data_IF_616023164723
#
_entry.id   IF_616023164723
#
_cell.length_a   1.000
_cell.length_b   1.000
_cell.length_c   1.000
_cell.angle_alpha   90.00
_cell.angle_beta   90.00
_cell.angle_gamma   90.00
#
_symmetry.space_group_name_H-M   'P 1'
#
loop_
_entity.id
_entity.type
_entity.pdbx_description
1 polymer ?
#
# COMPACT_ATOMS: atom_id res chain seq x y z
N UNK A 1 29.75 -8.28 -13.19
CA UNK A 1 30.81 -6.75 -13.46
C UNK A 1 29.70 -5.82 -12.73
N UNK A 2 30.46 -4.57 -11.49
CA UNK A 2 29.95 -3.75 -11.11
C UNK A 2 31.17 -2.45 -11.27
N UNK A 3 29.96 -1.25 -11.07
CA UNK A 3 30.94 0.13 -11.57
C UNK A 3 31.67 0.31 -10.00
N UNK A 4 32.17 0.97 -10.06
CA UNK A 4 33.33 1.12 -8.87
C UNK A 4 32.43 2.39 -8.56
N UNK A 5 31.89 2.68 -7.31
CA UNK A 5 32.09 3.63 -6.35
C UNK A 5 33.01 4.59 -5.92
N UNK A 6 32.96 5.45 -6.32
CA UNK A 6 33.59 6.84 -5.99
C UNK A 6 33.29 7.21 -5.09
N UNK A 7 33.58 6.69 -2.99
CA UNK A 7 32.89 7.29 -2.10
C UNK A 7 33.61 6.87 -0.69
N UNK A 8 33.35 7.20 -0.06
CA UNK A 8 33.57 6.92 1.06
C UNK A 8 32.39 5.71 2.11
N UNK A 9 33.11 4.99 3.12
CA UNK A 9 32.07 4.43 3.80
C UNK A 9 31.16 5.19 4.92
N UNK A 10 29.84 4.91 4.75
CA UNK A 10 29.05 5.49 5.64
C UNK A 10 29.38 5.83 7.35
N UNK A 11 30.75 4.83 7.39
CA UNK A 11 31.39 4.85 8.96
C UNK A 11 32.26 6.06 9.13
N UNK A 12 32.70 6.03 7.92
CA UNK A 12 33.44 7.46 8.04
C UNK A 12 33.32 8.55 8.18
N UNK A 13 32.54 9.08 9.41
CA UNK A 13 31.37 10.00 9.44
C UNK A 13 32.26 11.23 9.66
N UNK A 14 33.32 11.43 10.31
CA UNK A 14 34.63 12.52 10.44
C UNK A 14 35.16 13.00 8.83
N UNK A 15 34.94 12.11 7.70
CA UNK A 15 35.43 12.36 6.49
C UNK A 15 34.48 13.13 5.04
N UNK A 16 33.12 12.37 5.64
CA UNK A 16 32.18 13.01 5.23
C UNK A 16 31.73 14.45 5.63
N UNK A 17 31.97 14.58 6.98
CA UNK A 17 31.76 16.09 7.69
C UNK A 17 32.76 16.98 6.74
N UNK A 18 34.35 16.21 7.01
CA UNK A 18 35.08 17.30 6.13
C UNK A 18 34.94 17.54 4.46
N UNK A 19 33.72 16.98 4.04
CA UNK A 19 33.82 16.86 2.67
C UNK A 19 32.45 18.47 2.50
N UNK A 20 32.38 18.32 3.56
CA UNK A 20 31.00 19.16 3.35
C UNK A 20 29.54 18.66 3.64
N UNK A 21 29.19 17.48 3.62
CA UNK A 21 28.32 16.75 3.54
C UNK A 21 27.35 16.91 4.56
N UNK A 22 26.10 17.74 4.96
CA UNK A 22 25.40 17.57 6.23
C UNK A 22 24.76 16.13 6.42
N UNK A 23 25.41 15.58 7.41
CA UNK A 23 24.78 14.51 8.28
C UNK A 23 23.32 14.00 8.59
N UNK A 24 22.70 15.11 8.65
CA UNK A 24 21.13 15.47 9.13
C UNK A 24 20.66 15.19 7.45
N UNK A 25 20.67 15.40 6.73
CA UNK A 25 20.42 14.91 5.44
C UNK A 25 20.91 14.26 4.83
N UNK A 26 21.92 13.66 4.89
CA UNK A 26 21.96 11.88 4.51
C UNK A 26 21.26 10.89 5.29
N UNK A 27 21.23 11.21 6.57
CA UNK A 27 20.44 10.21 7.30
C UNK A 27 19.03 10.24 6.97
N UNK A 28 18.44 11.78 7.01
CA UNK A 28 16.90 11.79 6.22
C UNK A 28 17.02 10.98 4.55
N UNK A 29 17.74 11.15 3.87
CA UNK A 29 18.61 10.48 2.80
C UNK A 29 17.96 8.64 2.60
N UNK A 30 18.65 8.51 3.73
CA UNK A 30 19.18 6.89 4.03
C UNK A 30 17.74 6.41 4.35
N UNK A 31 17.10 7.42 5.28
CA UNK A 31 15.67 6.59 5.37
C UNK A 31 14.18 6.60 4.31
N UNK A 32 14.64 7.58 3.46
CA UNK A 32 13.60 7.84 2.56
C UNK A 32 14.04 7.24 1.21
N UNK A 33 15.03 6.57 1.52
CA UNK A 33 15.52 6.05 -0.02
C UNK A 33 15.10 4.21 0.48
N UNK A 34 15.29 3.93 1.66
CA UNK A 34 14.83 2.52 1.68
C UNK A 34 12.91 2.65 1.92
N UNK A 35 12.54 3.56 2.52
CA UNK A 35 10.87 3.74 1.99
C UNK A 35 10.45 3.86 0.34
N UNK A 36 10.98 4.41 -0.04
CA UNK A 36 11.24 4.85 -1.88
C UNK A 36 10.98 3.15 -2.42
N UNK A 37 12.26 2.39 -1.87
CA UNK A 37 12.27 1.32 -2.28
C UNK A 37 11.71 0.31 -2.13
N UNK A 38 11.28 0.18 -0.51
CA UNK A 38 9.91 -0.83 -0.01
C UNK A 38 8.28 -0.62 -0.95
N UNK A 39 8.10 0.95 -0.38
CA UNK A 39 6.28 1.37 -0.53
C UNK A 39 6.69 1.34 -2.12
N UNK A 40 7.71 2.26 -2.79
CA UNK A 40 7.20 2.70 -4.29
C UNK A 40 7.50 1.46 -4.86
N UNK A 41 8.79 1.03 -5.11
CA UNK A 41 9.32 -0.06 -5.69
C UNK A 41 9.36 -1.23 -5.40
N UNK A 42 8.79 -1.69 -4.40
CA UNK A 42 9.05 -2.92 -3.67
C UNK A 42 9.44 -4.06 -4.14
N UNK A 43 10.98 -3.18 -4.49
CA UNK A 43 11.90 -3.92 -4.34
C UNK A 43 13.14 -3.24 -3.73
N UNK A 44 13.47 -3.96 -2.26
CA UNK A 44 14.48 -3.11 -1.69
C UNK A 44 15.65 -3.61 -0.57
N UNK A 45 16.80 -3.24 -0.64
CA UNK A 45 17.83 -3.90 -0.07
C UNK A 45 17.74 -4.54 1.45
N UNK A 46 18.17 -5.92 1.49
CA UNK A 46 17.94 -6.51 2.74
C UNK A 46 18.78 -6.42 3.86
N UNK A 47 19.75 -5.55 3.39
CA UNK A 47 21.33 -5.59 4.89
C UNK A 47 21.75 -4.31 4.23
N UNK A 48 20.78 -3.01 4.28
CA UNK A 48 22.05 -1.66 4.72
C UNK A 48 22.41 -1.30 5.84
N UNK A 49 23.65 -2.07 6.16
CA UNK A 49 24.27 -1.72 7.41
C UNK A 49 24.95 -1.29 6.96
N UNK A 50 25.52 -0.40 7.56
CA UNK A 50 26.94 0.91 7.00
C UNK A 50 27.97 0.10 6.51
N UNK A 51 28.24 -1.13 6.55
CA UNK A 51 29.58 -1.91 5.50
C UNK A 51 29.03 -1.66 4.35
N UNK A 52 27.75 -1.53 4.04
CA UNK A 52 27.14 -2.17 2.48
C UNK A 52 26.59 -0.33 2.38
N UNK A 53 27.05 0.73 2.37
CA UNK A 53 26.81 2.40 2.05
C UNK A 53 27.92 2.67 2.23
N UNK A 54 27.83 3.26 0.82
CA UNK A 54 28.98 4.22 0.45
C UNK A 54 28.46 5.58 0.18
N UNK A 55 29.02 6.59 0.59
CA UNK A 55 28.70 8.28 0.20
C UNK A 55 30.02 8.75 -0.66
N UNK A 56 29.30 9.47 -1.55
CA UNK A 56 29.97 10.65 -2.38
C UNK A 56 30.49 11.90 -1.89
N UNK A 57 31.50 12.72 -2.00
CA UNK A 57 31.39 14.33 -1.81
C UNK A 57 30.48 15.08 -2.44
N UNK A 58 29.23 14.80 -3.05
CA UNK A 58 27.93 15.46 -3.21
C UNK A 58 27.13 14.92 -2.24
N UNK A 59 27.13 13.49 -1.59
CA UNK A 59 25.90 13.68 -0.18
C UNK A 59 24.97 12.51 -0.63
N UNK A 60 25.63 12.19 -2.36
CA UNK A 60 24.84 10.26 -2.79
C UNK A 60 25.32 9.30 -2.42
N UNK A 61 23.64 8.46 -1.77
CA UNK A 61 24.34 7.11 -1.61
C UNK A 61 24.18 5.87 -2.29
N UNK A 62 25.16 5.52 -2.32
CA UNK A 62 25.75 4.21 -3.34
C UNK A 62 25.94 2.98 -2.20
N UNK A 63 24.15 2.14 -2.45
CA UNK A 63 24.17 0.77 -1.57
C UNK A 63 25.08 -0.33 -2.57
N UNK A 64 25.00 -1.11 -1.51
CA UNK A 64 26.82 -1.89 -2.67
C UNK A 64 26.36 -3.36 -1.88
N UNK A 65 26.81 -4.79 -2.35
CA UNK A 65 26.43 -6.29 -1.99
C UNK A 65 24.73 -6.30 -1.73
N UNK A 66 23.99 -6.24 -3.03
CA UNK A 66 22.74 -6.98 -3.36
C UNK A 66 22.69 -8.43 -3.44
N UNK A 67 23.25 -8.96 -2.61
CA UNK A 67 23.15 -10.76 -2.18
C UNK A 67 22.24 -10.77 -1.34
N UNK A 68 21.42 -9.97 -0.75
CA UNK A 68 19.72 -9.81 0.44
C UNK A 68 19.33 -8.38 -0.19
N UNK A 69 17.94 -9.51 -1.20
CA UNK A 69 17.32 -8.23 -1.30
C UNK A 69 15.67 -8.57 -1.06
N UNK A 70 14.86 -7.92 -0.93
CA UNK A 70 13.48 -7.97 -0.68
C UNK A 70 12.48 -7.60 -1.65
N UNK A 71 11.36 -8.42 -1.64
CA UNK A 71 10.24 -7.96 -2.60
C UNK A 71 9.01 -8.18 -1.95
N UNK A 72 8.55 -7.00 -2.37
CA UNK A 72 7.01 -7.05 -1.71
C UNK A 72 5.86 -7.30 -3.53
N UNK A 73 4.93 -7.54 -3.51
CA UNK A 73 4.19 -7.67 -4.40
C UNK A 73 3.28 -6.34 -4.17
N UNK A 74 2.25 -6.37 -5.16
CA UNK A 74 1.48 -4.92 -4.95
C UNK A 74 0.49 -4.56 -3.93
N UNK A 75 0.00 -5.68 -3.56
CA UNK A 75 -0.72 -5.71 -2.06
C UNK A 75 -0.12 -5.56 -1.17
N UNK A 76 0.55 -6.60 -0.81
CA UNK A 76 1.99 -6.33 0.04
C UNK A 76 2.03 -4.60 0.59
N UNK A 77 2.58 -3.88 -0.93
CA UNK A 77 3.23 -2.51 -0.40
C UNK A 77 2.25 -1.51 -0.08
N UNK A 78 0.84 -1.93 -0.10
CA UNK A 78 -0.12 -0.94 -0.32
C UNK A 78 -0.71 -1.34 1.41
N UNK A 79 -0.68 -2.77 1.55
CA UNK A 79 -1.00 -2.58 3.40
C UNK A 79 0.12 -2.07 4.04
N UNK A 80 1.34 -2.16 3.44
CA UNK A 80 2.69 -1.68 4.38
C UNK A 80 2.21 -0.30 4.97
N UNK A 81 2.07 0.26 3.79
CA UNK A 81 1.99 2.04 3.46
C UNK A 81 0.98 2.23 4.41
N UNK A 82 -0.48 1.77 4.82
CA UNK A 82 -1.99 1.87 5.37
C UNK A 82 -1.02 1.61 6.54
N UNK A 83 -0.94 0.83 7.23
CA UNK A 83 0.14 0.41 8.12
C UNK A 83 0.64 1.94 8.92
N UNK A 84 2.11 2.13 8.35
CA UNK A 84 2.41 2.82 8.67
C UNK A 84 2.08 4.16 8.28
N UNK A 85 1.32 4.18 8.00
CA UNK A 85 0.07 5.92 7.31
C UNK A 85 -0.64 5.95 8.84
N UNK A 86 -1.59 4.57 9.25
CA UNK A 86 -2.10 4.59 9.95
C UNK A 86 -1.25 4.37 11.72
N UNK A 87 0.05 4.13 11.64
CA UNK A 87 0.73 4.15 13.18
C UNK A 87 0.84 5.86 13.23
N UNK A 88 1.73 6.75 11.40
CA UNK A 88 1.88 8.47 11.86
C UNK A 88 0.55 8.79 12.48
N UNK A 89 -0.39 8.14 11.61
CA UNK A 89 -1.82 9.39 12.32
C UNK A 89 -2.09 8.92 13.89
N UNK A 90 -1.55 8.00 14.61
CA UNK A 90 -2.11 7.38 15.69
C UNK A 90 -3.70 6.40 15.53
N UNK A 91 -4.15 6.18 14.67
CA UNK A 91 -5.34 5.46 14.30
C UNK A 91 -4.99 4.26 14.12
N UNK A 92 -5.14 3.28 15.64
CA UNK A 92 -4.32 2.10 15.81
C UNK A 92 -5.92 0.78 15.22
N UNK A 93 -6.90 1.64 15.33
CA UNK A 93 -8.28 0.88 14.64
C UNK A 93 -7.98 0.75 12.96
N UNK A 94 -7.73 1.80 12.49
CA UNK A 94 -7.66 1.50 11.11
C UNK A 94 -6.62 0.62 10.81
N UNK A 95 -5.18 0.87 11.65
CA UNK A 95 -4.28 0.20 11.60
C UNK A 95 -4.55 -2.07 11.65
N UNK A 96 -5.19 -1.90 12.77
CA UNK A 96 -5.92 -3.36 13.17
C UNK A 96 -6.73 -3.67 11.89
N UNK A 97 -8.01 -3.00 11.28
CA UNK A 97 -8.60 -3.14 10.49
C UNK A 97 -7.83 -3.43 9.05
N UNK A 98 -6.36 -3.24 8.82
CA UNK A 98 -5.81 -3.15 7.50
C UNK A 98 -4.69 -4.54 8.04
N UNK A 99 -4.37 -4.74 9.04
CA UNK A 99 -3.69 -6.28 9.20
C UNK A 99 -5.08 -7.42 8.95
N UNK A 100 -6.38 -7.34 9.69
CA UNK A 100 -7.38 -8.33 9.84
C UNK A 100 -7.43 -8.64 8.12
N UNK A 101 -7.44 -6.99 6.88
CA UNK A 101 -7.67 -7.62 5.59
C UNK A 101 -6.63 -7.81 4.99
N UNK A 102 -5.14 -7.75 5.25
CA UNK A 102 -4.22 -8.56 5.01
C UNK A 102 -3.69 -9.64 4.82
N UNK A 103 -4.73 -10.42 5.88
CA UNK A 103 -4.66 -11.77 6.73
C UNK A 103 -3.60 -12.12 7.59
N UNK A 104 -2.60 -11.00 7.89
CA UNK A 104 -1.89 -11.48 8.62
C UNK A 104 -2.38 -11.42 10.41
N UNK A 105 -3.11 -10.98 10.29
CA UNK A 105 -3.98 -11.66 12.22
C UNK A 105 -5.26 -12.68 11.88
N UNK A 106 -5.05 -14.05 12.51
CA UNK A 106 -5.83 -15.07 12.32
C UNK A 106 -7.33 -14.35 12.51
N UNK A 107 -8.52 -14.97 12.17
CA UNK A 107 -9.88 -13.72 11.62
C UNK A 107 -10.50 -13.94 12.75
N UNK A 108 -10.43 -15.27 13.87
CA UNK A 108 -11.10 -15.53 14.91
C UNK A 108 -10.08 -14.49 16.41
N UNK A 109 -9.21 -13.94 16.11
CA UNK A 109 -8.70 -12.91 16.94
C UNK A 109 -9.73 -11.25 17.30
N UNK A 110 -9.71 -11.01 18.42
CA UNK A 110 -10.52 -9.76 18.77
C UNK A 110 -9.88 -8.45 18.00
N UNK A 111 -10.28 -7.50 17.30
CA UNK A 111 -10.33 -6.38 16.71
C UNK A 111 -9.69 -5.53 17.64
N UNK A 112 -10.58 -5.13 18.40
CA UNK A 112 -10.40 -4.09 19.85
C UNK A 112 -8.90 -4.38 20.40
N UNK A 113 -9.17 -5.69 20.58
CA UNK A 113 -7.93 -6.32 21.61
C UNK A 113 -6.61 -6.15 20.89
N UNK A 114 -6.34 -6.12 19.38
CA UNK A 114 -4.86 -5.90 18.60
C UNK A 114 -5.13 -4.52 18.29
N UNK A 115 -5.84 -4.01 18.26
CA UNK A 115 -6.08 -2.38 18.24
C UNK A 115 -5.29 -1.54 19.65
N UNK A 116 -5.61 -2.03 20.90
CA UNK A 116 -5.08 -1.89 22.18
C UNK A 116 -3.64 -2.39 22.15
N UNK A 117 -3.41 -3.41 21.50
CA UNK A 117 -2.09 -4.34 21.83
C UNK A 117 -1.06 -3.28 20.71
N UNK A 118 -1.40 -2.42 19.43
CA UNK A 118 -0.92 -2.02 18.36
C UNK A 118 -0.46 -0.43 19.39
N UNK A 119 -1.51 -0.08 20.33
CA UNK A 119 -1.90 1.29 20.63
C UNK A 119 -0.78 1.54 21.89
N UNK A 120 -0.43 0.21 22.34
CA UNK A 120 0.64 0.03 23.67
C UNK A 120 1.87 0.32 23.34
N UNK A 121 2.17 -0.08 22.09
CA UNK A 121 3.16 -0.31 21.21
C UNK A 121 3.86 1.29 20.74
N UNK A 122 2.78 1.94 19.93
CA UNK A 122 2.79 3.05 19.51
C UNK A 122 2.77 4.53 19.68
N UNK A 123 1.62 4.35 21.32
CA UNK A 123 1.66 5.74 21.91
C UNK A 123 3.26 5.98 22.84
N UNK A 124 3.74 5.35 23.06
CA UNK A 124 4.88 5.66 23.80
C UNK A 124 6.00 6.32 22.70
N UNK A 125 6.12 6.24 21.43
CA UNK A 125 6.51 6.66 20.26
C UNK A 125 6.68 7.82 20.30
N UNK A 126 5.43 8.42 20.45
CA UNK A 126 5.28 9.81 20.28
C UNK A 126 5.03 10.50 21.37
N UNK A 127 4.86 9.91 22.89
CA UNK A 127 5.02 10.20 23.76
C UNK A 127 6.53 10.95 24.57
N UNK A 128 7.75 9.65 23.70
CA UNK A 128 8.99 10.00 24.22
C UNK A 128 10.15 10.93 23.99
N UNK A 129 11.10 11.82 24.05
CA UNK A 129 12.23 12.44 23.28
C UNK A 129 12.71 11.17 22.08
N UNK A 130 12.96 11.76 21.47
CA UNK A 130 13.74 10.68 20.11
C UNK A 130 14.72 9.73 21.06
N UNK A 131 15.63 10.41 21.65
CA UNK A 131 16.69 9.92 22.36
C UNK A 131 15.92 8.26 23.44
N UNK A 132 15.19 8.52 23.56
CA UNK A 132 15.01 7.18 24.64
C UNK A 132 13.92 6.45 24.06
N UNK A 133 13.87 6.13 22.82
CA UNK A 133 13.10 5.28 21.80
C UNK A 133 14.11 4.17 21.52
N UNK A 134 14.00 3.21 21.82
CA UNK A 134 14.88 2.00 21.12
C UNK A 134 14.66 1.49 20.30
N UNK A 135 14.84 0.92 18.82
CA UNK A 135 14.04 0.27 17.69
C UNK A 135 14.42 -1.03 17.94
N UNK A 136 15.13 -1.45 19.39
CA UNK A 136 15.06 -3.07 19.64
C UNK A 136 14.01 -3.22 20.76
N UNK A 137 13.88 -2.32 21.59
CA UNK A 137 13.13 -2.57 22.46
C UNK A 137 11.34 -2.41 21.50
N UNK A 138 11.27 -1.53 20.36
CA UNK A 138 9.98 -1.69 19.85
C UNK A 138 9.61 -3.05 19.08
N UNK A 139 11.02 -3.49 18.49
CA UNK A 139 10.87 -4.81 17.25
C UNK A 139 10.73 -5.59 18.36
N UNK A 140 11.12 -5.87 19.88
CA UNK A 140 10.73 -7.03 20.50
C UNK A 140 9.37 -6.62 21.41
N UNK A 141 8.71 -5.38 21.49
CA UNK A 141 7.38 -5.45 21.49
C UNK A 141 6.65 -5.72 20.20
N UNK A 142 6.27 -5.44 18.83
CA UNK A 142 6.09 -5.92 17.90
C UNK A 142 6.34 -7.71 18.00
N UNK A 143 7.38 -8.72 18.05
CA UNK A 143 7.06 -9.75 17.96
C UNK A 143 6.44 -10.33 19.15
N UNK A 144 5.83 -9.78 20.38
CA UNK A 144 5.14 -10.27 21.49
C UNK A 144 4.02 -10.03 21.01
N UNK A 145 3.37 -8.98 20.49
CA UNK A 145 2.08 -8.84 19.55
C UNK A 145 2.24 -10.02 18.58
N UNK A 146 3.15 -10.28 17.51
CA UNK A 146 2.97 -11.06 16.79
C UNK A 146 2.55 -12.79 17.55
N UNK A 147 3.40 -12.94 18.15
CA UNK A 147 3.29 -13.94 19.60
C UNK A 147 1.94 -14.32 19.94
N UNK A 148 1.24 -13.33 20.62
CA UNK A 148 0.66 -13.21 21.44
C UNK A 148 -0.86 -13.23 20.51
N UNK A 149 -0.90 -13.03 19.57
CA UNK A 149 -1.99 -13.17 18.00
C UNK A 149 -1.98 -13.91 17.22
N UNK A 150 -0.96 -15.18 17.23
CA UNK A 150 -0.75 -16.07 16.46
C UNK A 150 -0.29 -15.59 15.29
N UNK A 151 0.26 -14.60 14.80
CA UNK A 151 0.19 -14.14 13.60
C UNK A 151 1.32 -15.08 12.59
N UNK A 152 0.96 -15.04 11.67
CA UNK A 152 1.60 -16.27 10.57
C UNK A 152 2.98 -15.59 9.81
N UNK A 153 3.87 -16.20 10.22
CA UNK A 153 5.15 -15.07 9.91
C UNK A 153 5.54 -15.17 8.61
N UNK A 154 5.56 -13.85 7.72
CA UNK A 154 6.10 -14.15 6.66
C UNK A 154 7.16 -13.35 6.49
N UNK A 155 8.40 -13.82 5.80
CA UNK A 155 9.64 -14.32 5.66
C UNK A 155 10.00 -12.20 5.24
N UNK A 156 9.29 -12.02 3.83
CA UNK A 156 9.61 -10.61 3.55
C UNK A 156 9.22 -9.46 4.06
N UNK A 157 8.23 -9.62 5.41
CA UNK A 157 7.93 -8.92 6.02
C UNK A 157 8.93 -8.51 7.43
N UNK A 158 9.16 -9.49 7.66
CA UNK A 158 10.75 -10.14 8.42
C UNK A 158 11.59 -9.54 8.14
N UNK A 159 12.10 -9.65 6.78
CA UNK A 159 13.55 -9.44 6.24
C UNK A 159 13.10 -7.35 6.10
N UNK A 160 12.54 -6.89 5.85
CA UNK A 160 11.75 -5.36 5.89
C UNK A 160 11.96 -4.92 7.20
N UNK A 161 11.45 -5.75 8.38
CA UNK A 161 11.29 -4.92 9.78
C UNK A 161 12.72 -4.75 9.76
N UNK A 162 13.85 -6.01 9.73
CA UNK A 162 14.94 -5.98 9.95
C UNK A 162 15.82 -5.29 9.78
N UNK A 163 15.69 -4.89 7.93
CA UNK A 163 16.28 -3.63 7.49
C UNK A 163 15.60 -2.05 7.81
N UNK A 164 14.46 -2.29 9.03
CA UNK A 164 14.18 -0.70 9.04
C UNK A 164 14.35 -0.30 9.96
N UNK A 165 14.83 -1.23 10.83
CA UNK A 165 15.63 -1.10 12.35
C UNK A 165 16.97 -0.98 12.20
N UNK A 166 17.44 -1.48 11.52
CA UNK A 166 19.37 -1.25 10.84
C UNK A 166 19.77 0.09 10.38
N UNK A 167 18.39 0.51 9.13
CA UNK A 167 18.48 1.77 8.60
C UNK A 167 18.07 2.87 9.93
N UNK A 168 17.18 2.84 10.63
CA UNK A 168 16.77 3.93 11.89
C UNK A 168 18.56 4.22 12.26
N UNK A 169 18.90 2.80 13.11
CA UNK A 169 20.29 2.63 13.40
C UNK A 169 21.39 3.20 12.78
N UNK A 170 21.53 3.48 11.47
CA UNK A 170 22.81 3.93 10.46
C UNK A 170 21.87 5.57 10.91
N UNK A 171 21.23 5.56 10.36
CA UNK A 171 20.78 6.85 10.47
C UNK A 171 20.74 7.93 11.70
N UNK A 172 20.13 7.34 12.49
CA UNK A 172 20.65 7.72 14.09
C UNK A 172 22.01 8.04 14.88
N UNK A 173 23.07 6.97 13.89
CA UNK A 173 24.40 7.07 14.14
C UNK A 173 25.24 8.11 13.45
N UNK A 174 24.27 8.58 12.38
CA UNK A 174 24.64 9.94 11.46
C UNK A 174 24.68 11.13 12.32
N UNK A 175 23.40 11.53 12.52
CA UNK A 175 22.26 12.53 13.66
C UNK A 175 21.19 11.49 14.56
N UNK A 176 21.54 11.60 16.06
CA UNK A 176 20.72 11.37 16.73
C UNK A 176 19.45 11.35 17.07
N UNK A 177 19.25 12.47 16.43
CA UNK A 177 17.93 12.88 16.78
C UNK A 177 16.78 13.09 15.36
N UNK A 178 17.58 11.80 14.46
CA UNK A 178 16.35 11.48 13.60
C UNK A 178 15.46 10.33 13.79
N UNK A 179 14.00 11.32 13.61
CA UNK A 179 13.18 10.86 13.51
C UNK A 179 12.53 10.47 12.38
N UNK A 180 12.70 8.53 12.68
CA UNK A 180 12.66 8.09 11.29
C UNK A 180 10.71 7.95 11.09
N UNK A 181 9.45 8.63 11.82
CA UNK A 181 8.29 8.64 11.55
C UNK A 181 8.18 9.78 11.02
N UNK A 182 8.72 10.81 10.83
CA UNK A 182 8.86 12.43 10.67
C UNK A 182 9.20 12.36 9.50
N UNK A 183 10.53 11.75 9.11
CA UNK A 183 10.75 11.32 7.78
C UNK A 183 10.21 10.41 6.89
N UNK A 184 9.34 9.93 7.58
CA UNK A 184 8.54 8.94 7.00
C UNK A 184 7.36 9.43 5.96
N UNK A 185 6.67 10.25 6.99
CA UNK A 185 5.44 11.09 6.52
C UNK A 185 5.09 11.61 5.39
N UNK A 186 6.35 12.61 4.38
CA UNK A 186 5.74 13.11 3.37
C UNK A 186 5.91 11.69 2.33
N UNK A 187 6.57 10.91 2.23
CA UNK A 187 6.42 9.86 1.41
C UNK A 187 5.34 8.99 1.61
N UNK A 188 4.96 8.50 2.72
CA UNK A 188 3.57 7.52 2.58
C UNK A 188 2.13 8.49 2.43
N UNK A 189 2.40 10.06 2.41
CA UNK A 189 0.79 10.73 2.33
C UNK A 189 1.20 10.89 0.75
N UNK A 190 1.85 11.53 0.06
CA UNK A 190 2.59 11.05 -1.59
C UNK A 190 1.72 10.19 -2.18
N UNK A 191 2.45 8.73 -1.41
CA UNK A 191 2.12 7.44 -1.66
C UNK A 191 0.16 7.30 -1.90
N UNK A 192 -0.14 7.77 -0.18
CA UNK A 192 -1.48 7.35 -0.43
C UNK A 192 -2.28 8.39 -1.55
N UNK A 193 -1.97 9.60 -1.28
CA UNK A 193 -2.63 10.68 -2.59
C UNK A 193 -2.52 9.73 -3.77
N UNK A 194 -1.35 8.91 -4.38
CA UNK A 194 -1.25 8.91 -6.00
C UNK A 194 -1.88 7.35 -5.77
N UNK A 195 -2.06 6.58 -4.55
CA UNK A 195 -2.94 5.16 -4.85
C UNK A 195 -4.47 5.00 -4.43
N UNK A 196 -4.83 6.12 -3.45
CA UNK A 196 -6.46 6.41 -3.11
C UNK A 196 -6.88 7.75 -3.84
N UNK A 197 -5.98 8.73 -4.29
CA UNK A 197 -6.07 9.87 -5.27
C UNK A 197 -7.46 9.47 -6.23
N UNK A 198 -7.89 10.54 -6.55
CA UNK A 198 -9.08 10.78 -8.25
C UNK A 198 -8.24 10.37 -9.18
N UNK A 199 -7.09 10.30 -9.28
CA UNK A 199 -6.84 9.57 -10.44
C UNK A 199 -5.89 8.01 -10.28
N UNK A 200 -6.25 7.37 -9.26
CA UNK A 200 -5.83 5.82 -8.72
C UNK A 200 -7.37 4.99 -9.18
N UNK A 201 -8.24 6.27 -8.80
CA UNK A 201 -9.83 5.55 -9.05
C UNK A 201 -10.27 5.39 -10.25
N UNK A 202 -9.81 6.57 -11.28
CA UNK A 202 -9.67 6.22 -12.68
C UNK A 202 -9.50 5.52 -13.44
N UNK A 203 -7.62 5.30 -12.77
CA UNK A 203 -6.98 4.14 -13.32
C UNK A 203 -7.53 2.40 -13.26
N UNK A 204 -8.20 2.72 -11.82
CA UNK A 204 -8.85 0.92 -11.42
C UNK A 204 -9.63 1.25 -12.47
N UNK A 205 -10.45 1.81 -12.51
CA UNK A 205 -11.82 1.70 -13.12
C UNK A 205 -11.36 1.57 -14.48
N UNK A 206 -10.87 2.70 -15.04
CA UNK A 206 -10.41 1.86 -16.83
C UNK A 206 -9.69 0.64 -16.58
N UNK A 207 -8.94 0.11 -15.65
CA UNK A 207 -8.29 -0.69 -15.94
C UNK A 207 -9.32 -2.29 -15.68
N UNK A 208 -10.30 -2.15 -14.46
CA UNK A 208 -11.20 -3.03 -14.48
C UNK A 208 -12.15 -3.40 -15.61
N UNK A 209 -12.66 -2.17 -16.31
CA UNK A 209 -13.71 -2.53 -17.54
C UNK A 209 -12.82 -2.87 -18.48
N UNK A 210 -11.27 -2.39 -18.59
CA UNK A 210 -10.58 -3.22 -19.63
C UNK A 210 -10.57 -4.99 -19.62
N UNK A 211 -10.31 -5.02 -18.19
CA UNK A 211 -9.85 -6.71 -17.94
C UNK A 211 -11.36 -7.26 -17.75
N UNK A 212 -12.74 -6.51 -17.67
CA UNK A 212 -14.18 -7.29 -18.41
C UNK A 212 -14.19 -7.13 -19.57
N UNK A 213 -13.32 -5.89 -20.04
CA UNK A 213 -13.70 -6.06 -21.89
C UNK A 213 -12.94 -7.25 -22.29
N UNK A 214 -12.29 -7.85 -21.96
CA UNK A 214 -11.38 -8.41 -22.14
C UNK A 214 -11.35 -10.45 -22.08
N UNK A 215 -12.75 -10.36 -20.89
CA UNK A 215 -13.13 -11.61 -20.06
C UNK A 215 -14.69 -11.89 -21.13
N UNK A 216 -14.98 -11.07 -21.99
CA UNK A 216 -16.39 -11.27 -23.20
C UNK A 216 -15.49 -11.61 -24.54
N UNK A 217 -15.97 -13.10 -24.35
CA UNK A 217 -15.45 -13.62 -25.66
C UNK A 217 -16.09 -13.09 -26.68
N UNK A 218 -17.31 -12.62 -27.07
CA UNK A 218 -18.29 -12.77 -28.07
C UNK A 218 -19.11 -10.73 -27.67
N UNK A 219 -18.21 -9.76 -27.97
CA UNK A 219 -18.47 -8.73 -27.66
C UNK A 219 -19.43 -8.27 -28.72
N UNK A 220 -18.90 -8.38 -30.44
CA UNK A 220 -19.80 -8.34 -31.63
C UNK A 220 -21.32 -8.95 -31.37
N UNK A 221 -21.13 -9.97 -31.23
CA UNK A 221 -22.35 -10.47 -31.52
C UNK A 221 -23.66 -10.15 -29.67
N UNK A 222 -22.76 -9.74 -28.50
CA UNK A 222 -23.39 -9.20 -27.85
C UNK A 222 -23.92 -7.49 -28.13
N UNK A 223 -23.27 -6.96 -28.82
CA UNK A 223 -24.41 -5.27 -29.09
C UNK A 223 -24.81 -5.87 -30.35
N UNK A 224 -24.96 -6.63 -31.12
CA UNK A 224 -25.51 -6.90 -32.76
C UNK A 224 -26.73 -7.25 -31.70
N UNK A 225 -26.75 -8.48 -30.83
CA UNK A 225 -28.15 -8.69 -29.79
C UNK A 225 -28.98 -8.00 -29.14
N UNK A 226 -28.39 -6.64 -28.53
CA UNK A 226 -28.45 -5.41 -27.76
C UNK A 226 -29.23 -4.41 -29.08
N UNK A 227 -28.56 -4.17 -30.18
CA UNK A 227 -29.53 -3.91 -30.85
C UNK A 227 -30.33 -3.96 -31.70
N UNK A 228 -30.29 -5.56 -31.95
CA UNK A 228 -31.59 -6.43 -32.22
C UNK A 228 -32.53 -6.01 -31.74
N UNK A 229 -32.33 -5.99 -29.74
CA UNK A 229 -33.44 -6.68 -28.81
C UNK A 229 -33.89 -5.06 -29.08
N UNK A 230 -33.15 -3.95 -29.08
CA UNK A 230 -33.76 -2.53 -29.08
C UNK A 230 -34.29 -1.96 -30.34
N UNK A 231 -34.40 -2.63 -30.86
CA UNK A 231 -35.28 -2.47 -32.74
C UNK A 231 -36.49 -2.77 -32.06
N UNK A 232 -36.33 -4.60 -31.70
CA UNK A 232 -38.16 -4.99 -31.76
C UNK A 232 -38.83 -4.05 -30.41
N UNK A 233 -38.50 -3.89 -29.54
CA UNK A 233 -38.89 -2.47 -28.42
C UNK A 233 -39.47 -1.19 -28.97
N UNK A 234 -38.56 -0.63 -29.95
CA UNK A 234 -39.11 0.21 -30.60
C UNK A 234 -40.22 0.21 -31.89
N UNK A 235 -40.03 -0.93 -32.21
CA UNK A 235 -41.00 -1.34 -33.34
C UNK A 235 -42.41 -1.95 -32.70
N UNK A 236 -42.50 -2.08 -30.87
CA UNK A 236 -43.63 -2.48 -30.68
C UNK A 236 -43.78 -4.13 -30.48
N UNK A 237 -42.74 -4.79 -31.25
CA UNK A 237 -42.86 -6.17 -31.74
C UNK A 237 -42.87 -7.16 -30.19
N UNK A 238 -42.65 -6.66 -29.25
CA UNK A 238 -42.33 -7.48 -28.06
C UNK A 238 -43.70 -8.10 -27.63
N UNK A 239 -44.33 -8.84 -28.10
CA UNK A 239 -45.53 -9.10 -26.96
C UNK A 239 -45.30 -10.07 -26.02
N UNK A 240 -44.90 -10.07 -24.65
CA UNK A 240 -44.63 -10.87 -23.48
C UNK A 240 -46.06 -11.22 -23.38
N UNK A 241 -46.54 -12.75 -24.14
CA UNK A 241 -47.24 -13.13 -23.62
C UNK A 241 -47.55 -13.77 -21.89
N UNK A 242 -48.25 -13.11 -21.67
CA UNK A 242 -48.56 -13.47 -20.06
C UNK A 242 -49.37 -14.21 -19.40
N UNK A 243 -49.13 -15.85 -19.08
CA UNK A 243 -49.52 -16.93 -18.72
C UNK A 243 -49.84 -16.79 -17.49
N UNK A 244 -51.08 -16.14 -16.63
CA UNK A 244 -51.47 -16.19 -15.66
C UNK A 244 -51.11 -17.50 -14.08
N UNK A 245 -49.93 -17.09 -13.41
CA UNK A 245 -50.24 -18.15 -12.73
C UNK A 245 -49.19 -17.01 -11.59
N UNK A 246 -50.21 -17.28 -9.85
CA UNK A 246 -50.25 -16.71 -8.78
C UNK A 246 -48.80 -16.38 -7.73
N UNK A 247 -48.00 -16.96 -8.26
CA UNK A 247 -46.52 -16.57 -7.72
C UNK A 247 -45.72 -15.21 -8.79
N UNK A 248 -46.38 -14.48 -9.66
CA UNK A 248 -45.50 -13.48 -9.91
C UNK A 248 -45.33 -12.35 -9.53
N UNK A 249 -46.08 -12.36 -8.08
CA UNK A 249 -46.17 -10.69 -7.78
C UNK A 249 -44.32 -10.27 -7.02
N UNK A 250 -43.89 -11.44 -6.63
CA UNK A 250 -42.76 -11.33 -5.86
C UNK A 250 -41.45 -11.20 -6.93
N UNK A 251 -41.54 -12.13 -8.10
CA UNK A 251 -40.64 -12.24 -9.54
C UNK A 251 -40.53 -10.91 -9.75
N UNK A 252 -41.83 -10.32 -10.61
CA UNK A 252 -42.78 -9.28 -11.23
C UNK A 252 -41.57 -7.77 -9.89
N UNK A 253 -41.63 -7.81 -8.66
CA UNK A 253 -40.84 -7.21 -8.23
C UNK A 253 -39.01 -7.49 -8.16
N UNK A 254 -38.40 -8.13 -8.22
CA UNK A 254 -37.00 -8.80 -8.05
C UNK A 254 -36.87 -8.21 -9.62
N UNK A 255 -37.69 -8.71 -10.47
CA UNK A 255 -37.37 -7.85 -11.86
C UNK A 255 -37.66 -6.37 -12.78
N UNK A 256 -38.66 -5.79 -11.67
CA UNK A 256 -38.67 -4.33 -11.65
C UNK A 256 -37.29 -4.06 -11.11
N UNK A 257 -36.89 -4.44 -9.80
CA UNK A 257 -35.75 -3.72 -9.12
C UNK A 257 -34.60 -3.79 -10.15
N UNK A 258 -34.41 -5.16 -10.94
CA UNK A 258 -33.16 -5.47 -12.01
C UNK A 258 -33.41 -4.62 -12.75
N UNK A 259 -34.15 -4.20 -13.64
CA UNK A 259 -34.66 -2.93 -14.66
C UNK A 259 -34.06 -1.99 -14.41
N UNK A 260 -34.62 -1.34 -12.96
CA UNK A 260 -34.32 -0.38 -12.55
C UNK A 260 -32.67 -0.19 -12.10
N UNK A 261 -32.22 -0.99 -11.92
CA UNK A 261 -30.60 -1.27 -11.67
C UNK A 261 -29.89 -1.24 -13.02
N UNK A 262 -30.49 -2.18 -14.03
CA UNK A 262 -29.79 -2.14 -15.25
C UNK A 262 -29.92 -0.98 -16.09
N UNK A 263 -31.36 -0.04 -16.19
CA UNK A 263 -31.63 1.20 -16.62
C UNK A 263 -30.34 2.36 -16.16
N UNK A 264 -30.30 2.41 -14.58
CA UNK A 264 -29.79 3.10 -14.17
C UNK A 264 -27.82 3.06 -14.01
N UNK A 265 -27.99 1.94 -14.57
CA UNK A 265 -25.75 1.38 -14.87
C UNK A 265 -26.14 1.88 -16.08
N UNK A 266 -26.73 1.89 -17.24
CA UNK A 266 -26.48 2.13 -18.49
C UNK A 266 -26.65 3.82 -18.01
N UNK A 267 -27.72 4.11 -18.15
CA UNK A 267 -27.35 5.89 -17.94
C UNK A 267 -26.73 6.20 -17.38
N UNK A 268 -25.89 5.87 -16.34
CA UNK A 268 -24.40 5.59 -15.24
C UNK A 268 -23.65 5.74 -16.18
N UNK A 269 -23.43 4.79 -17.69
CA UNK A 269 -22.17 4.93 -18.42
C UNK A 269 -22.18 5.78 -19.77
N UNK A 270 -23.80 6.12 -20.03
CA UNK A 270 -24.08 6.88 -21.34
C UNK A 270 -23.82 8.22 -21.17
N UNK A 271 -23.86 8.57 -19.89
CA UNK A 271 -23.63 10.07 -18.88
C UNK A 271 -22.06 9.90 -18.62
N UNK A 272 -21.70 9.14 -18.30
CA UNK A 272 -19.72 9.36 -17.77
C UNK A 272 -19.58 8.92 -19.74
N UNK A 273 -20.00 8.39 -20.66
CA UNK A 273 -19.73 8.27 -21.84
C UNK A 273 -19.67 10.01 -22.47
N UNK A 274 -21.26 10.80 -22.21
CA UNK A 274 -21.15 11.77 -22.81
C UNK A 274 -20.04 13.24 -22.11
N UNK A 275 -19.30 12.88 -20.81
CA UNK A 275 -18.58 13.82 -20.02
C UNK A 275 -17.61 13.55 -20.69
N UNK A 276 -16.89 12.23 -21.07
CA UNK A 276 -15.51 11.99 -21.37
C UNK A 276 -15.12 12.41 -22.88
N UNK A 277 -16.06 12.62 -23.71
CA UNK A 277 -15.83 12.99 -25.45
C UNK A 277 -16.60 14.47 -25.03
#
# INVERSE_FOLDING_TARGET
TLDKVNGVSIREQEIIEKSGVNLKYLAEQLIQHFLKQAVRDGFFHGDMHQGNLFVDNSGNIFPVDFGIMGRLDKNNRKYLAEILYGFIQRDYTKVAEVHFQAGLVPSDASKEEFAQALRSVGEPIFGQTIKDISGGNLLAQLFGITEKFNMPTQTQLLLLQKTMVVVEGVARKLYPETNIWEVSRPILEDWIKNVKGPKATIDNTINASAEIFKRIPDLPNFMDKANQALQLIAEGKLNIGIQNNKNLEVEQMKLKSLKNNIVISILSIVIFALLVF
#
